data_IF_146625538205
#
_entry.id   IF_146625538205
#
_cell.length_a   1.000
_cell.length_b   1.000
_cell.length_c   1.000
_cell.angle_alpha   90.00
_cell.angle_beta   90.00
_cell.angle_gamma   90.00
#
_symmetry.space_group_name_H-M   'P 1'
#
loop_
_entity.id
_entity.type
_entity.pdbx_description
1 polymer ?
#
# COMPACT_ATOMS: atom_id res chain seq x y z
N UNK A 1 55.24 5.48 -86.58
CA UNK A 1 55.43 5.17 -85.01
C UNK A 1 53.82 4.30 -85.08
N UNK A 2 54.13 2.87 -85.20
CA UNK A 2 52.54 2.66 -85.31
C UNK A 2 52.27 1.83 -83.42
N UNK A 3 51.47 1.67 -83.13
CA UNK A 3 51.67 1.32 -81.81
C UNK A 3 51.18 -0.15 -81.79
N UNK A 4 52.00 -1.20 -80.83
CA UNK A 4 52.35 -2.23 -81.18
C UNK A 4 51.03 -2.65 -80.71
N UNK A 5 49.94 -3.35 -81.59
CA UNK A 5 48.83 -3.88 -81.59
C UNK A 5 49.22 -5.42 -80.74
N UNK A 6 50.07 -6.41 -80.59
CA UNK A 6 50.28 -7.03 -79.68
C UNK A 6 50.54 -6.98 -78.43
N UNK A 7 51.07 -5.64 -78.10
CA UNK A 7 50.77 -4.92 -76.42
C UNK A 7 49.32 -4.31 -75.90
N UNK A 8 48.31 -4.14 -77.03
CA UNK A 8 47.03 -4.11 -76.47
C UNK A 8 46.26 -5.24 -76.54
N UNK A 9 46.53 -6.09 -77.48
CA UNK A 9 45.87 -8.10 -77.57
C UNK A 9 46.71 -8.36 -75.99
N UNK A 10 47.74 -8.44 -75.25
CA UNK A 10 47.92 -8.85 -74.33
C UNK A 10 47.35 -7.97 -72.86
N UNK A 11 47.09 -6.64 -73.23
CA UNK A 11 46.80 -5.92 -72.08
C UNK A 11 45.31 -6.38 -71.72
N UNK A 12 44.42 -6.19 -73.02
CA UNK A 12 43.14 -6.91 -72.59
C UNK A 12 42.81 -8.36 -72.30
N UNK A 13 43.89 -9.23 -73.23
CA UNK A 13 43.84 -10.75 -72.07
C UNK A 13 44.18 -10.80 -70.93
N UNK A 14 45.09 -9.78 -70.16
CA UNK A 14 45.15 -9.76 -68.81
C UNK A 14 43.95 -9.10 -67.93
N UNK A 15 43.30 -8.16 -68.53
CA UNK A 15 41.84 -7.78 -68.05
C UNK A 15 40.30 -9.28 -68.20
N UNK A 16 40.82 -10.10 -68.60
CA UNK A 16 39.44 -11.29 -69.06
C UNK A 16 40.19 -12.04 -68.28
N UNK A 17 41.55 -12.89 -67.74
CA UNK A 17 41.53 -13.28 -66.65
C UNK A 17 42.05 -13.05 -65.75
N UNK A 18 42.11 -12.29 -64.97
CA UNK A 18 41.36 -11.60 -63.71
C UNK A 18 40.16 -11.66 -62.99
N UNK A 19 38.77 -12.41 -64.14
CA UNK A 19 37.70 -12.35 -63.21
C UNK A 19 37.79 -13.58 -62.20
N UNK A 20 37.13 -13.88 -61.29
CA UNK A 20 36.97 -15.06 -60.63
C UNK A 20 35.84 -15.93 -61.59
N UNK A 21 36.36 -17.13 -61.52
CA UNK A 21 35.21 -18.27 -62.06
C UNK A 21 34.06 -17.89 -62.08
N UNK A 22 32.58 -18.12 -62.85
CA UNK A 22 31.79 -18.04 -62.97
C UNK A 22 31.02 -18.83 -61.71
N UNK A 23 31.86 -19.70 -61.23
CA UNK A 23 31.81 -21.03 -60.18
C UNK A 23 31.72 -20.35 -59.26
N UNK A 24 32.72 -19.46 -58.90
CA UNK A 24 33.01 -19.02 -57.81
C UNK A 24 32.07 -17.37 -57.27
N UNK A 25 32.10 -16.88 -58.30
CA UNK A 25 30.44 -16.08 -58.17
C UNK A 25 29.73 -16.59 -57.77
N UNK A 26 28.81 -17.50 -58.03
CA UNK A 26 27.68 -18.44 -57.95
C UNK A 26 28.11 -18.69 -56.39
N UNK A 27 29.19 -19.45 -56.45
CA UNK A 27 29.39 -19.94 -54.50
C UNK A 27 29.35 -19.10 -53.64
N UNK A 28 30.33 -17.71 -53.71
CA UNK A 28 30.00 -16.53 -52.87
C UNK A 28 28.63 -15.78 -52.90
N UNK A 29 27.45 -15.85 -53.82
CA UNK A 29 26.17 -15.17 -53.52
C UNK A 29 25.25 -16.31 -52.85
N UNK A 30 25.59 -17.76 -53.09
CA UNK A 30 25.25 -18.71 -52.57
C UNK A 30 25.27 -18.49 -50.61
N UNK A 31 26.91 -18.59 -50.28
CA UNK A 31 27.52 -18.25 -48.91
C UNK A 31 26.78 -17.23 -48.87
N UNK A 32 26.44 -15.84 -49.17
CA UNK A 32 26.53 -14.66 -48.74
C UNK A 32 24.39 -15.02 -48.46
N UNK A 33 24.33 -15.49 -49.02
CA UNK A 33 22.56 -15.76 -49.01
C UNK A 33 22.44 -16.43 -47.61
N UNK A 34 24.00 -17.33 -47.56
CA UNK A 34 23.04 -18.26 -46.58
C UNK A 34 23.30 -17.58 -45.32
N UNK A 35 24.46 -16.66 -45.52
CA UNK A 35 25.25 -15.91 -44.17
C UNK A 35 24.03 -14.88 -43.29
N UNK A 36 23.10 -13.83 -44.87
CA UNK A 36 22.11 -13.53 -44.36
C UNK A 36 20.85 -14.09 -43.71
N UNK A 37 20.42 -15.23 -44.50
CA UNK A 37 19.58 -15.51 -43.41
C UNK A 37 19.82 -16.52 -42.19
N UNK A 38 20.92 -16.65 -41.92
CA UNK A 38 21.61 -17.17 -40.58
C UNK A 38 21.50 -15.62 -39.32
N UNK A 39 22.20 -14.76 -39.74
CA UNK A 39 22.06 -13.68 -39.16
C UNK A 39 20.07 -12.95 -39.39
N UNK A 40 19.50 -12.99 -40.18
CA UNK A 40 18.11 -13.09 -39.89
C UNK A 40 17.52 -13.60 -38.78
N UNK A 41 17.59 -15.09 -39.01
CA UNK A 41 17.03 -16.25 -37.98
C UNK A 41 17.64 -15.29 -36.32
N UNK A 42 18.91 -15.17 -36.34
CA UNK A 42 19.39 -14.85 -34.90
C UNK A 42 18.57 -13.44 -34.61
N UNK A 43 18.36 -12.43 -35.27
CA UNK A 43 17.97 -11.05 -35.20
C UNK A 43 16.62 -11.55 -35.17
N UNK A 44 15.30 -12.26 -35.54
CA UNK A 44 14.52 -13.00 -34.90
C UNK A 44 14.54 -13.39 -33.72
N UNK A 45 15.23 -14.32 -33.17
CA UNK A 45 15.09 -15.20 -32.48
C UNK A 45 15.57 -14.15 -31.31
N UNK A 46 16.76 -13.75 -31.25
CA UNK A 46 16.78 -12.79 -30.09
C UNK A 46 15.32 -11.48 -29.66
N UNK A 47 15.21 -11.25 -30.86
CA UNK A 47 14.00 -10.11 -30.98
C UNK A 47 12.69 -10.79 -29.76
N UNK A 48 12.58 -12.02 -30.63
CA UNK A 48 11.54 -12.37 -29.85
C UNK A 48 11.44 -13.20 -28.13
N UNK A 49 12.87 -13.11 -28.01
CA UNK A 49 13.08 -13.65 -26.63
C UNK A 49 13.54 -12.05 -25.99
N UNK A 50 13.97 -10.91 -26.24
CA UNK A 50 14.09 -10.05 -25.79
C UNK A 50 12.95 -9.17 -25.68
N UNK A 51 11.46 -9.78 -26.58
CA UNK A 51 9.97 -9.55 -26.30
C UNK A 51 9.77 -10.08 -24.94
N UNK A 52 9.60 -11.28 -25.00
CA UNK A 52 9.86 -11.83 -23.72
C UNK A 52 9.80 -11.15 -22.48
N UNK A 53 11.59 -10.94 -22.55
CA UNK A 53 11.55 -10.41 -21.77
C UNK A 53 11.45 -9.11 -21.31
N UNK A 54 10.81 -8.20 -22.05
CA UNK A 54 10.39 -6.63 -22.16
C UNK A 54 8.95 -6.39 -21.45
N UNK A 55 8.46 -7.70 -21.56
CA UNK A 55 6.91 -7.92 -20.74
C UNK A 55 7.36 -8.66 -19.10
N UNK A 56 7.89 -7.77 -18.81
CA UNK A 56 8.17 -8.12 -17.02
C UNK A 56 7.09 -7.94 -16.71
N UNK A 57 6.27 -8.36 -16.26
CA UNK A 57 5.10 -8.70 -15.80
C UNK A 57 5.77 -8.51 -14.15
N UNK A 58 5.18 -7.20 -13.14
CA UNK A 58 5.69 -7.06 -11.68
C UNK A 58 5.11 -8.57 -11.03
N UNK A 59 6.43 -9.09 -10.44
CA UNK A 59 5.92 -10.18 -9.48
C UNK A 59 4.39 -10.23 -8.61
N UNK A 60 4.26 -8.98 -8.52
CA UNK A 60 3.13 -9.00 -7.65
C UNK A 60 1.86 -9.04 -8.18
N UNK A 61 1.65 -9.25 -9.76
CA UNK A 61 0.67 -8.99 -10.17
C UNK A 61 0.13 -10.56 -10.52
N UNK A 62 -1.04 -10.54 -10.32
CA UNK A 62 -1.91 -12.20 -10.64
C UNK A 62 -2.69 -11.74 -11.81
N UNK A 63 -2.03 -12.37 -13.12
CA UNK A 63 -2.64 -12.21 -14.46
C UNK A 63 -3.52 -13.63 -15.03
N UNK A 64 -3.38 -14.26 -13.89
CA UNK A 64 -4.08 -15.92 -14.07
C UNK A 64 -5.75 -15.72 -14.11
N UNK A 65 -6.01 -16.27 -15.04
CA UNK A 65 -7.72 -16.25 -15.22
C UNK A 65 -8.35 -17.04 -13.67
N UNK A 66 -8.15 -18.41 -13.60
CA UNK A 66 -8.66 -18.71 -12.63
C UNK A 66 -8.21 -18.55 -11.14
N UNK A 67 -7.02 -17.70 -10.77
CA UNK A 67 -6.79 -16.94 -9.84
C UNK A 67 -7.47 -15.97 -9.79
N UNK A 68 -7.65 -15.11 -10.52
CA UNK A 68 -8.58 -13.75 -10.75
C UNK A 68 -10.11 -14.28 -10.27
N UNK A 69 -10.52 -15.06 -10.74
CA UNK A 69 -11.82 -15.82 -10.66
C UNK A 69 -12.33 -16.39 -9.49
N UNK A 70 -11.55 -17.11 -8.85
CA UNK A 70 -11.43 -17.39 -7.93
C UNK A 70 -11.01 -15.92 -6.71
N UNK A 71 -10.13 -15.12 -6.42
CA UNK A 71 -10.32 -14.03 -5.50
C UNK A 71 -11.49 -13.18 -5.65
N UNK A 72 -12.12 -12.54 -7.16
CA UNK A 72 -13.21 -12.13 -6.96
C UNK A 72 -14.39 -12.85 -6.28
N UNK A 73 -14.55 -14.43 -6.55
CA UNK A 73 -15.74 -15.21 -5.74
C UNK A 73 -15.25 -15.16 -4.30
N UNK A 74 -14.02 -15.39 -4.01
CA UNK A 74 -13.72 -15.41 -2.57
C UNK A 74 -14.12 -13.79 -2.08
N UNK A 75 -13.63 -12.74 -2.59
CA UNK A 75 -14.49 -11.28 -2.40
C UNK A 75 -15.95 -11.52 -2.20
N UNK A 76 -16.60 -11.90 -3.27
CA UNK A 76 -18.46 -12.36 -3.26
C UNK A 76 -18.69 -12.88 -2.06
N UNK A 77 -18.29 -14.08 -2.19
CA UNK A 77 -18.45 -15.39 -0.69
C UNK A 77 -18.57 -13.92 0.50
N UNK A 78 -17.30 -13.60 0.71
CA UNK A 78 -17.29 -12.97 2.39
C UNK A 78 -17.82 -11.11 2.15
N UNK A 79 -18.48 -11.08 1.07
CA UNK A 79 -19.17 -9.46 0.79
C UNK A 79 -17.89 -9.16 1.31
N UNK A 80 -16.56 -8.82 0.92
CA UNK A 80 -15.39 -7.94 0.81
C UNK A 80 -15.96 -6.63 0.47
N UNK A 81 -15.90 -5.82 1.26
CA UNK A 81 -15.77 -4.31 0.64
C UNK A 81 -15.12 -3.60 -0.18
N UNK A 82 -15.08 -3.18 -1.36
CA UNK A 82 -14.32 -2.95 -2.30
C UNK A 82 -14.50 -0.82 -2.47
N UNK A 83 -13.35 -0.73 -1.84
CA UNK A 83 -13.07 1.18 -1.88
C UNK A 83 -12.74 1.14 -3.71
N UNK A 84 -13.90 1.74 -4.53
CA UNK A 84 -13.28 2.85 -5.62
C UNK A 84 -12.50 3.70 -5.16
N UNK A 85 -11.95 3.85 -6.17
CA UNK A 85 -11.45 5.66 -6.10
C UNK A 85 -11.34 5.70 -7.73
N UNK A 86 -11.67 6.95 -7.74
CA UNK A 86 -11.56 7.79 -9.03
C UNK A 86 -9.95 8.07 -9.10
N UNK A 87 -9.15 8.16 -10.43
CA UNK A 87 -8.37 8.91 -11.15
C UNK A 87 -8.63 10.18 -11.70
N UNK A 88 -8.38 11.00 -10.96
CA UNK A 88 -8.68 12.29 -11.37
C UNK A 88 -7.05 13.26 -10.96
N UNK A 89 -6.93 14.09 -12.20
CA UNK A 89 -5.20 15.03 -11.93
C UNK A 89 -5.69 16.04 -10.74
N UNK A 90 -6.61 16.32 -10.56
CA UNK A 90 -7.69 17.82 -10.11
C UNK A 90 -8.21 17.70 -9.14
N UNK A 91 -9.20 16.54 -8.84
CA UNK A 91 -9.73 16.67 -7.67
C UNK A 91 -9.27 15.39 -6.58
N UNK A 92 -9.29 16.32 -5.32
CA UNK A 92 -9.54 15.30 -4.09
C UNK A 92 -10.13 13.60 -4.30
N UNK A 93 -8.85 13.04 -4.54
CA UNK A 93 -9.41 11.45 -4.49
C UNK A 93 -10.78 11.08 -3.61
N UNK A 94 -11.62 11.03 -4.46
CA UNK A 94 -12.94 10.98 -3.43
C UNK A 94 -13.28 9.08 -3.90
N UNK A 95 -12.94 8.65 -2.21
CA UNK A 95 -13.18 6.91 -2.83
C UNK A 95 -14.51 6.98 -2.13
N UNK A 96 -15.22 5.69 -3.08
CA UNK A 96 -16.60 5.18 -2.48
C UNK A 96 -16.68 3.61 -2.01
N UNK A 97 -17.09 3.53 -1.34
CA UNK A 97 -17.40 1.92 -0.89
C UNK A 97 -18.49 1.62 -1.96
N UNK A 98 -18.30 -0.08 -2.03
CA UNK A 98 -18.79 -0.68 -2.60
C UNK A 98 -18.92 -2.26 -1.90
N UNK A 99 -19.94 -3.24 -2.42
CA UNK A 99 -19.79 -4.29 -2.23
C UNK A 99 -19.90 -5.44 -3.57
N UNK A 100 -19.42 -6.40 -3.92
CA UNK A 100 -20.00 -7.08 -5.11
C UNK A 100 -20.98 -7.64 -4.98
N UNK A 101 -21.69 -7.10 -6.26
CA UNK A 101 -23.65 -8.01 -6.26
C UNK A 101 -23.42 -8.94 -7.19
N UNK A 102 -22.23 -9.29 -7.88
CA UNK A 102 -21.99 -10.50 -8.89
C UNK A 102 -21.28 -10.25 -9.63
N UNK A 103 -20.95 -11.53 -10.14
CA UNK A 103 -19.70 -11.74 -10.89
C UNK A 103 -19.68 -12.52 -12.49
N UNK A 104 -19.96 -11.62 -13.40
CA UNK A 104 -19.87 -12.06 -14.64
C UNK A 104 -19.25 -12.06 -15.67
N UNK A 105 -18.97 -11.27 -17.14
CA UNK A 105 -18.60 -11.04 -17.66
C UNK A 105 -17.87 -9.25 -17.39
N UNK A 106 -18.51 -9.14 -16.56
CA UNK A 106 -18.25 -7.34 -15.39
C UNK A 106 -18.46 -8.04 -14.13
N UNK A 107 -17.61 -7.25 -13.58
CA UNK A 107 -17.99 -7.11 -11.82
C UNK A 107 -18.94 -5.78 -11.58
N UNK A 108 -20.13 -6.68 -11.30
CA UNK A 108 -21.66 -5.58 -10.70
C UNK A 108 -21.16 -5.31 -9.23
N UNK A 109 -21.02 -4.26 -9.07
CA UNK A 109 -20.76 -3.56 -7.40
C UNK A 109 -21.86 -2.55 -7.24
N UNK A 110 -22.63 -3.26 -5.79
CA UNK A 110 -23.65 -2.40 -5.36
C UNK A 110 -22.75 -1.24 -4.40
N UNK A 111 -23.39 0.22 -4.44
CA UNK A 111 -23.16 1.03 -3.72
C UNK A 111 -24.58 1.98 -3.36
N UNK A 112 -24.06 2.00 -2.05
CA UNK A 112 -25.35 3.05 -1.04
C UNK A 112 -25.60 4.19 -2.10
N UNK A 113 -27.32 4.83 -2.22
CA UNK A 113 -27.44 5.79 -2.42
C UNK A 113 -27.37 7.20 -2.10
N UNK A 114 -26.16 7.12 -1.62
CA UNK A 114 -25.95 8.49 -0.86
C UNK A 114 -24.88 9.30 -1.51
N UNK A 115 -24.78 9.45 -2.91
CA UNK A 115 -23.60 9.88 -3.87
C UNK A 115 -24.20 10.34 -5.25
N UNK A 116 -23.68 11.77 -5.59
CA UNK A 116 -24.28 12.23 -6.83
C UNK A 116 -23.71 11.03 -7.87
N UNK A 117 -24.37 10.14 -8.15
CA UNK A 117 -23.72 8.80 -9.04
C UNK A 117 -24.40 9.36 -10.02
N UNK A 118 -23.88 9.61 -11.45
CA UNK A 118 -24.38 10.14 -12.23
C UNK A 118 -23.63 9.54 -13.90
N UNK A 119 -24.17 10.14 -15.14
CA UNK A 119 -23.64 9.56 -16.19
C UNK A 119 -22.60 10.21 -16.34
N UNK A 120 -21.68 11.16 -15.93
CA UNK A 120 -20.64 11.32 -15.56
C UNK A 120 -19.54 10.63 -15.54
N UNK A 121 -20.02 9.53 -14.71
CA UNK A 121 -19.12 8.09 -14.29
C UNK A 121 -18.53 7.55 -15.52
N UNK A 122 -19.53 7.25 -16.57
CA UNK A 122 -19.10 6.41 -17.56
C UNK A 122 -18.19 6.14 -18.44
N UNK A 123 -17.27 5.17 -18.62
CA UNK A 123 -16.19 5.52 -19.40
C UNK A 123 -14.70 5.97 -18.44
N UNK A 124 -15.11 6.06 -17.31
CA UNK A 124 -14.29 6.35 -15.92
C UNK A 124 -13.16 5.43 -15.57
N UNK A 125 -12.15 5.68 -15.66
CA UNK A 125 -10.78 4.70 -14.96
C UNK A 125 -11.02 4.79 -13.45
N UNK A 126 -11.30 3.68 -12.63
CA UNK A 126 -10.71 3.68 -11.32
C UNK A 126 -10.17 2.94 -10.94
N UNK A 127 -9.79 2.98 -9.65
CA UNK A 127 -9.02 1.77 -9.31
C UNK A 127 -9.85 1.30 -7.92
N UNK A 128 -9.95 0.04 -7.83
CA UNK A 128 -10.54 -0.42 -6.98
C UNK A 128 -9.43 -1.18 -5.75
N UNK A 129 -9.74 -1.32 -4.74
CA UNK A 129 -9.34 -1.77 -3.56
C UNK A 129 -9.79 -2.74 -2.13
N UNK A 130 -9.66 -3.57 -2.45
CA UNK A 130 -10.26 -4.75 -1.27
C UNK A 130 -9.59 -5.66 -0.68
N UNK A 131 -10.18 -6.55 0.13
CA UNK A 131 -9.43 -7.16 0.90
C UNK A 131 -10.24 -8.88 0.79
N UNK A 132 -9.54 -9.97 1.22
CA UNK A 132 -10.47 -11.47 1.01
C UNK A 132 -9.87 -12.04 2.57
N UNK A 133 -10.50 -12.48 3.06
CA UNK A 133 -9.64 -13.72 4.16
C UNK A 133 -8.66 -14.80 3.91
N UNK A 134 -7.68 -14.68 4.61
CA UNK A 134 -6.34 -15.60 4.35
C UNK A 134 -7.35 -16.77 4.88
N UNK A 135 -6.11 -17.76 4.31
CA UNK A 135 -6.92 -19.12 4.97
C UNK A 135 -6.47 -19.56 6.54
N UNK A 136 -5.28 -18.46 7.26
CA UNK A 136 -5.60 -18.62 8.39
C UNK A 136 -6.51 -17.22 9.18
N UNK A 137 -7.07 -17.62 10.55
CA UNK A 137 -8.12 -16.76 10.74
C UNK A 137 -7.54 -15.26 11.17
N UNK A 138 -8.10 -14.49 11.12
CA UNK A 138 -8.08 -13.49 11.27
C UNK A 138 -6.44 -12.51 10.00
N UNK A 139 -6.55 -13.23 9.55
CA UNK A 139 -5.68 -12.63 8.31
C UNK A 139 -5.93 -12.07 7.22
N UNK A 140 -5.94 -11.00 6.80
CA UNK A 140 -6.69 -10.88 5.17
C UNK A 140 -5.31 -10.42 4.01
N UNK A 141 -5.52 -10.45 3.24
CA UNK A 141 -5.19 -10.20 1.76
C UNK A 141 -5.68 -8.79 1.04
N UNK A 142 -4.54 -7.91 0.72
CA UNK A 142 -5.17 -7.37 0.36
C UNK A 142 -4.98 -6.78 -1.09
N UNK A 143 -5.61 -6.68 -2.11
CA UNK A 143 -5.35 -6.00 -3.29
C UNK A 143 -5.99 -5.10 -4.10
N UNK A 144 -5.71 -4.90 -5.07
CA UNK A 144 -5.57 -3.66 -5.74
C UNK A 144 -6.26 -4.34 -7.56
N UNK A 145 -6.81 -3.19 -8.23
CA UNK A 145 -7.14 -3.82 -9.55
C UNK A 145 -7.58 -2.47 -10.21
N UNK A 146 -7.18 -2.12 -11.50
CA UNK A 146 -7.48 -0.84 -12.43
C UNK A 146 -8.28 -1.42 -13.14
N UNK A 147 -9.60 -0.61 -13.76
CA UNK A 147 -10.74 -1.30 -14.54
C UNK A 147 -10.99 0.02 -14.87
N UNK A 148 -12.67 0.08 -15.76
CA UNK A 148 -12.83 1.27 -16.26
C UNK A 148 -14.97 0.96 -15.96
N UNK A 149 -15.66 1.48 -15.39
CA UNK A 149 -16.67 1.54 -15.26
C UNK A 149 -17.62 1.51 -16.74
N UNK A 150 -18.21 0.87 -17.06
CA UNK A 150 -18.54 0.12 -18.31
C UNK A 150 -20.56 0.54 -17.98
N UNK A 151 -20.89 0.68 -17.13
CA UNK A 151 -22.59 1.12 -17.02
C UNK A 151 -22.83 1.27 -15.14
N UNK A 152 -24.03 2.42 -15.46
CA UNK A 152 -24.11 2.65 -13.67
C UNK A 152 -26.01 2.32 -13.98
N UNK A 153 -26.60 1.36 -13.01
CA UNK A 153 -28.03 1.39 -13.31
C UNK A 153 -28.38 1.80 -11.60
N UNK A 154 -29.84 2.35 -12.06
CA UNK A 154 -30.55 2.67 -10.76
C UNK A 154 -31.15 1.00 -9.73
N UNK A 155 -31.19 0.71 -8.94
CA UNK A 155 -31.81 -0.50 -8.71
C UNK A 155 -32.74 0.34 -7.12
N UNK A 156 -33.97 0.47 -7.73
CA UNK A 156 -34.88 0.71 -6.99
C UNK A 156 -34.18 2.02 -6.23
N UNK A 157 -34.64 2.60 -5.02
CA UNK A 157 -34.56 4.16 -4.10
C UNK A 157 -33.41 4.43 -3.49
N UNK A 158 -32.79 2.74 -3.53
CA UNK A 158 -31.83 2.88 -2.25
C UNK A 158 -30.63 2.60 -2.74
N UNK A 159 -30.28 1.65 -3.94
CA UNK A 159 -28.62 1.61 -4.18
C UNK A 159 -28.62 1.94 -5.59
N UNK A 160 -27.32 2.02 -6.26
CA UNK A 160 -26.66 2.15 -7.62
C UNK A 160 -26.00 0.34 -7.68
N UNK A 161 -26.45 0.20 -8.88
CA UNK A 161 -25.37 -0.92 -9.71
C UNK A 161 -24.27 -0.57 -10.63
N UNK A 162 -23.17 -0.28 -10.25
CA UNK A 162 -22.06 -0.02 -11.07
C UNK A 162 -21.63 -0.77 -11.76
N UNK A 163 -21.36 -1.15 -13.31
CA UNK A 163 -20.86 -2.34 -13.61
C UNK A 163 -19.10 -2.00 -14.07
N UNK A 164 -18.51 -2.27 -13.87
CA UNK A 164 -16.84 -2.59 -13.88
C UNK A 164 -16.55 -3.62 -14.78
N UNK A 165 -15.42 -3.54 -15.47
CA UNK A 165 -15.15 -4.46 -16.37
C UNK A 165 -14.57 -4.84 -15.91
N UNK A 166 -14.32 -6.57 -15.99
CA UNK A 166 -13.04 -7.32 -15.49
C UNK A 166 -11.99 -6.74 -15.62
N UNK A 167 -10.96 -7.00 -14.56
CA UNK A 167 -10.02 -6.12 -15.03
C UNK A 167 -8.85 -7.35 -15.55
N UNK A 168 -7.92 -7.02 -16.07
CA UNK A 168 -6.86 -7.88 -16.43
C UNK A 168 -6.03 -8.32 -15.66
N UNK A 169 -5.50 -7.60 -14.42
CA UNK A 169 -4.62 -8.15 -13.77
C UNK A 169 -5.62 -7.80 -12.22
N UNK A 170 -4.92 -8.35 -10.95
CA UNK A 170 -4.58 -7.83 -9.77
C UNK A 170 -3.16 -7.75 -9.56
N UNK A 171 -3.16 -6.46 -8.60
CA UNK A 171 -1.84 -6.75 -7.71
C UNK A 171 -2.50 -6.99 -6.43
N UNK A 172 -1.45 -7.78 -6.09
CA UNK A 172 -1.60 -7.84 -4.67
C UNK A 172 -0.54 -6.72 -3.55
N UNK A 173 -1.26 -5.86 -3.34
CA UNK A 173 -0.46 -4.78 -2.65
C UNK A 173 -0.31 -5.15 -0.99
N UNK A 174 0.05 -4.21 -0.48
CA UNK A 174 0.28 -3.50 1.39
C UNK A 174 -0.38 -2.38 1.43
N UNK A 175 -1.59 -2.35 1.08
CA UNK A 175 -2.42 -0.99 1.61
C UNK A 175 -1.68 -0.07 2.94
N UNK A 176 -0.73 -0.47 3.45
CA UNK A 176 -0.16 0.25 4.69
C UNK A 176 1.16 -0.18 4.46
N UNK A 177 2.03 0.58 4.73
CA UNK A 177 3.65 1.01 4.68
C UNK A 177 3.80 0.22 5.91
N UNK A 178 3.01 0.54 6.87
CA UNK A 178 4.06 -0.26 8.44
C UNK A 178 2.66 -1.30 8.76
N UNK A 179 3.14 -2.19 8.83
CA UNK A 179 1.74 -3.49 9.21
C UNK A 179 1.34 -2.64 11.01
N UNK A 180 -0.08 -3.03 10.90
CA UNK A 180 -1.04 -2.91 12.25
C UNK A 180 -1.50 -3.87 12.86
N UNK A 181 -1.32 -4.05 14.32
CA UNK A 181 -1.90 -5.04 14.75
C UNK A 181 -2.52 -4.10 16.15
N UNK A 182 -3.63 -4.97 16.26
CA UNK A 182 -4.74 -5.00 17.40
C UNK A 182 -4.21 -5.69 18.61
N UNK A 183 -3.14 -4.78 19.81
CA UNK A 183 -3.20 -5.73 20.32
C UNK A 183 -4.34 -5.87 21.88
N UNK A 184 -4.60 -7.16 22.19
CA UNK A 184 -5.22 -7.78 23.12
C UNK A 184 -4.52 -6.72 24.35
N UNK A 185 -5.06 -6.92 25.38
CA UNK A 185 -4.86 -6.39 26.59
C UNK A 185 -3.88 -6.68 27.79
N UNK A 186 -3.62 -8.29 27.62
CA UNK A 186 -2.12 -8.74 27.79
C UNK A 186 -1.40 -7.93 27.79
N UNK A 187 -1.25 -7.82 26.33
CA UNK A 187 0.43 -7.14 25.49
C UNK A 187 0.43 -5.76 25.45
N UNK A 188 -0.18 -4.98 26.72
CA UNK A 188 -0.23 -3.94 27.01
C UNK A 188 -0.76 -3.26 28.59
N UNK A 189 -0.20 -2.65 29.25
CA UNK A 189 -0.01 -2.42 30.72
C UNK A 189 -0.79 -1.06 30.36
N UNK A 190 -0.68 0.44 29.77
CA UNK A 190 -0.92 1.77 29.99
C UNK A 190 -1.42 2.33 28.13
N UNK A 191 -2.48 2.67 28.17
CA UNK A 191 -2.61 3.36 27.07
C UNK A 191 -3.06 4.85 27.29
N UNK A 192 -2.51 6.14 26.84
CA UNK A 192 -3.46 7.01 27.19
C UNK A 192 -3.07 8.65 26.41
N UNK A 193 -3.86 9.37 26.17
CA UNK A 193 -3.50 10.74 25.20
C UNK A 193 -4.12 11.68 25.96
N UNK A 194 -3.21 12.88 25.85
CA UNK A 194 -3.36 14.04 26.47
C UNK A 194 -2.82 15.59 26.11
N UNK A 195 -3.41 16.62 25.92
CA UNK A 195 -2.52 17.68 25.26
C UNK A 195 -1.50 18.02 25.06
N UNK A 196 -0.62 18.71 24.14
CA UNK A 196 0.21 18.85 24.14
C UNK A 196 0.26 20.38 24.53
N UNK A 197 0.61 20.33 25.63
CA UNK A 197 0.74 21.88 26.31
C UNK A 197 1.99 21.82 27.27
N UNK A 198 2.30 22.52 27.89
CA UNK A 198 3.28 22.89 28.92
C UNK A 198 2.77 22.08 30.37
N UNK A 199 1.76 21.56 30.71
CA UNK A 199 1.04 20.78 31.80
C UNK A 199 1.28 19.38 31.29
N UNK A 200 0.71 19.35 29.82
CA UNK A 200 0.61 17.85 29.53
C UNK A 200 2.02 17.09 29.47
N UNK A 201 3.08 18.13 28.67
CA UNK A 201 4.39 18.06 28.64
C UNK A 201 4.81 17.39 30.07
N UNK A 202 4.71 17.96 31.23
CA UNK A 202 5.45 17.87 32.54
C UNK A 202 4.57 17.05 33.24
N UNK A 203 3.21 16.39 32.73
CA UNK A 203 2.84 15.10 33.60
C UNK A 203 2.79 13.80 32.47
N UNK A 204 3.50 13.94 31.04
CA UNK A 204 4.01 13.46 30.26
C UNK A 204 5.34 12.55 30.42
N UNK A 205 6.22 13.45 31.20
CA UNK A 205 7.59 13.47 31.32
C UNK A 205 7.68 12.78 33.17
N UNK A 206 6.89 13.09 33.92
CA UNK A 206 6.73 12.65 35.01
C UNK A 206 5.91 11.41 34.99
N UNK A 207 5.39 10.88 34.18
CA UNK A 207 4.68 9.37 33.88
C UNK A 207 6.01 8.59 33.47
N UNK A 208 7.08 9.17 32.65
CA UNK A 208 8.44 8.42 32.47
C UNK A 208 9.11 8.25 33.34
N UNK A 209 9.60 9.21 34.33
CA UNK A 209 10.33 9.35 35.23
C UNK A 209 9.71 8.89 36.25
N UNK A 210 8.75 8.52 36.63
CA UNK A 210 8.01 7.45 37.70
C UNK A 210 8.00 5.97 37.66
N UNK A 211 8.33 5.49 36.28
CA UNK A 211 8.08 4.60 35.60
C UNK A 211 6.50 3.98 35.88
N UNK A 212 5.96 4.88 35.58
CA UNK A 212 4.53 5.11 35.10
C UNK A 212 3.42 5.19 36.63
N UNK A 213 4.02 4.88 37.79
CA UNK A 213 3.32 5.22 39.04
C UNK A 213 2.48 6.48 39.10
N UNK A 214 2.93 7.52 38.36
CA UNK A 214 2.13 8.61 38.05
C UNK A 214 1.64 8.52 36.79
N UNK A 215 -0.35 8.41 36.63
CA UNK A 215 -0.45 8.00 35.96
C UNK A 215 -1.30 9.60 35.57
N UNK A 216 -1.33 10.59 34.41
CA UNK A 216 -2.11 11.34 33.96
C UNK A 216 -3.73 11.04 34.31
N UNK A 217 -4.21 12.22 34.32
CA UNK A 217 -5.87 12.13 33.98
C UNK A 217 -6.60 11.96 32.74
N UNK A 218 -7.62 11.32 32.19
CA UNK A 218 -8.06 10.93 30.92
C UNK A 218 -8.29 11.80 30.73
N UNK A 219 -8.89 12.04 29.11
CA UNK A 219 -9.10 13.68 28.78
C UNK A 219 -10.54 13.93 29.06
N UNK A 220 -11.41 12.52 28.55
CA UNK A 220 -12.56 11.87 29.04
C UNK A 220 -13.41 12.27 30.63
N UNK A 221 -12.25 12.56 31.42
CA UNK A 221 -12.91 12.17 32.76
C UNK A 221 -12.01 11.18 33.39
N UNK A 222 -12.74 11.32 35.20
CA UNK A 222 -12.39 10.55 35.87
C UNK A 222 -13.03 9.25 35.52
N UNK A 223 -13.79 8.62 35.28
CA UNK A 223 -14.57 7.30 34.84
C UNK A 223 -14.36 7.05 33.24
N UNK A 224 -13.10 7.74 32.51
CA UNK A 224 -13.26 7.19 31.08
C UNK A 224 -11.84 6.74 31.12
N UNK A 225 -12.09 5.47 29.79
CA UNK A 225 -10.73 5.04 29.56
C UNK A 225 -10.16 5.16 28.46
N UNK A 226 -9.42 4.92 28.07
CA UNK A 226 -8.60 4.59 26.72
C UNK A 226 -8.06 3.39 26.71
N UNK A 227 -8.86 2.83 25.31
CA UNK A 227 -8.00 2.04 24.32
C UNK A 227 -7.58 1.87 23.48
N UNK A 228 -6.56 1.09 23.54
CA UNK A 228 -5.36 0.61 22.37
C UNK A 228 -5.82 0.18 21.02
N UNK A 229 -6.62 0.20 20.12
CA UNK A 229 -7.45 -0.74 19.11
C UNK A 229 -6.69 -1.08 17.96
N UNK A 230 -5.39 -0.23 17.77
CA UNK A 230 -4.18 -1.05 16.97
C UNK A 230 -3.15 0.16 17.13
N UNK A 231 -2.42 -0.57 16.64
CA UNK A 231 -0.60 0.40 16.84
C UNK A 231 0.34 -0.16 15.40
N UNK A 232 1.18 0.33 15.33
CA UNK A 232 1.77 -0.21 13.70
C UNK A 232 3.33 1.01 13.63
N UNK A 233 4.69 1.17 13.40
CA UNK A 233 5.35 1.52 13.49
C UNK A 233 4.74 3.03 12.86
N UNK A 234 4.17 3.81 12.06
CA UNK A 234 3.63 5.19 11.75
C UNK A 234 2.99 5.39 12.42
N UNK A 235 2.22 4.93 13.69
CA UNK A 235 1.07 5.28 14.13
C UNK A 235 0.37 4.53 15.06
N UNK A 236 -0.87 4.92 15.16
CA UNK A 236 -1.61 3.97 16.41
C UNK A 236 -3.50 4.52 16.47
N UNK A 237 -4.32 3.88 17.00
CA UNK A 237 -5.83 4.01 16.89
C UNK A 237 -5.83 3.78 18.13
N UNK A 238 -6.66 5.00 18.90
CA UNK A 238 -7.38 4.77 20.32
C UNK A 238 -8.59 5.19 20.32
N UNK A 239 -9.40 4.23 21.40
CA UNK A 239 -10.75 4.04 21.50
C UNK A 239 -10.89 5.13 22.88
N UNK A 240 -11.65 6.43 23.19
CA UNK A 240 -12.10 6.87 24.16
C UNK A 240 -13.42 6.99 24.67
N UNK A 241 -13.61 6.54 25.41
CA UNK A 241 -14.75 6.47 26.44
C UNK A 241 -15.40 8.11 26.84
N UNK A 242 -16.65 8.04 27.11
CA UNK A 242 -17.10 9.64 27.56
C UNK A 242 -16.71 10.78 27.04
N UNK A 243 -16.23 10.48 25.47
CA UNK A 243 -15.88 11.99 24.63
C UNK A 243 -16.51 12.64 24.27
N UNK A 244 -17.55 13.59 24.84
CA UNK A 244 -18.97 14.25 23.74
C UNK A 244 -18.26 15.53 22.83
N UNK A 245 -18.74 15.81 22.44
CA UNK A 245 -18.42 16.90 21.39
C UNK A 245 -18.39 18.03 21.99
N UNK A 246 -18.80 18.68 22.81
CA UNK A 246 -18.45 19.45 24.28
C UNK A 246 -17.18 19.20 24.72
N UNK A 247 -16.51 18.35 24.78
CA UNK A 247 -15.82 17.87 25.79
C UNK A 247 -14.33 17.88 24.91
N UNK A 248 -14.66 17.22 23.58
CA UNK A 248 -13.49 17.10 22.29
C UNK A 248 -13.16 19.00 21.74
N UNK A 249 -14.08 19.56 22.03
CA UNK A 249 -14.19 21.16 22.04
C UNK A 249 -12.94 21.65 22.70
N UNK A 250 -13.43 21.31 23.65
CA UNK A 250 -12.57 22.02 25.39
C UNK A 250 -11.11 22.02 25.23
N UNK A 251 -10.59 20.68 24.51
CA UNK A 251 -9.43 20.37 23.84
C UNK A 251 -8.93 20.32 22.99
N UNK A 252 -9.55 20.95 21.80
CA UNK A 252 -9.55 21.33 20.48
C UNK A 252 -8.65 20.13 20.34
N UNK A 253 -9.74 18.67 19.96
CA UNK A 253 -9.49 17.63 19.46
C UNK A 253 -9.62 17.70 18.17
N UNK A 254 -8.97 17.91 17.55
CA UNK A 254 -9.08 18.55 15.61
C UNK A 254 -8.01 17.41 14.72
N UNK A 255 -8.46 17.06 13.67
CA UNK A 255 -7.42 16.81 13.02
C UNK A 255 -6.83 18.04 12.87
N UNK A 256 -5.22 17.37 12.47
CA UNK A 256 -4.29 18.26 12.07
C UNK A 256 -3.26 18.80 13.63
N UNK A 257 -3.92 18.21 15.08
CA UNK A 257 -3.86 19.15 16.16
C UNK A 257 -2.53 18.02 16.32
N UNK A 258 -1.57 18.46 17.66
CA UNK A 258 -0.61 17.52 18.19
C UNK A 258 -1.37 17.28 19.83
N UNK A 259 -1.15 16.02 19.91
CA UNK A 259 -1.24 15.57 20.94
C UNK A 259 -0.58 14.40 22.17
N UNK A 260 0.39 14.28 23.19
CA UNK A 260 0.77 13.48 23.45
C UNK A 260 0.54 12.58 23.77
N UNK A 261 1.23 10.93 23.38
CA UNK A 261 0.57 9.79 23.41
C UNK A 261 1.31 8.92 24.97
N UNK A 262 1.19 8.26 25.98
CA UNK A 262 1.40 7.63 27.34
C UNK A 262 1.18 6.21 26.80
N UNK A 263 2.33 5.43 26.74
CA UNK A 263 1.96 3.81 26.39
C UNK A 263 3.32 2.87 27.14
N UNK A 264 2.32 2.03 27.96
CA UNK A 264 3.07 1.22 28.42
C UNK A 264 2.93 -0.34 27.93
N UNK A 265 3.97 -0.65 27.55
CA UNK A 265 4.04 -1.92 25.94
C UNK A 265 4.64 -3.30 26.87
N UNK A 266 3.95 -4.54 26.32
CA UNK A 266 4.99 -5.12 27.23
C UNK A 266 5.97 -5.61 25.92
N UNK A 267 7.64 -5.89 26.71
CA UNK A 267 8.45 -6.19 26.26
C UNK A 267 8.12 -7.60 25.97
N UNK A 268 8.63 -8.15 24.02
CA UNK A 268 8.97 -9.69 24.22
C UNK A 268 10.09 -10.36 24.65
N UNK A 269 11.28 -9.48 24.80
CA UNK A 269 12.48 -10.04 25.03
C UNK A 269 12.79 -10.27 26.32
N UNK A 270 12.39 -9.45 27.12
CA UNK A 270 12.71 -9.42 29.14
C UNK A 270 11.42 -9.46 29.78
N UNK A 271 10.22 -9.58 29.11
CA UNK A 271 9.18 -9.94 29.65
C UNK A 271 8.62 -8.56 30.75
N UNK A 272 9.25 -7.45 30.30
CA UNK A 272 9.29 -6.18 31.22
C UNK A 272 7.92 -5.41 30.38
N UNK A 273 7.66 -4.08 31.01
CA UNK A 273 6.97 -3.50 30.54
C UNK A 273 7.78 -1.75 30.16
N UNK A 274 7.82 -1.47 29.03
CA UNK A 274 8.65 -0.58 28.59
C UNK A 274 7.60 0.51 28.12
N UNK A 275 8.33 1.96 28.54
CA UNK A 275 7.14 2.89 28.41
C UNK A 275 7.69 4.53 27.57
N UNK A 276 6.93 4.22 26.65
CA UNK A 276 7.06 5.54 25.93
C UNK A 276 6.19 6.81 25.70
N UNK A 277 6.33 7.69 25.05
CA UNK A 277 6.31 9.24 25.49
C UNK A 277 6.14 9.74 23.86
N UNK A 278 4.89 9.89 23.14
CA UNK A 278 5.33 9.97 21.83
C UNK A 278 3.92 11.90 21.32
N UNK A 279 5.01 12.67 20.69
CA UNK A 279 4.31 13.44 20.30
C UNK A 279 3.29 12.60 18.85
N UNK A 280 1.96 12.88 18.98
CA UNK A 280 1.26 12.31 18.06
C UNK A 280 0.46 13.81 17.07
N UNK A 281 0.50 13.45 15.76
CA UNK A 281 -0.74 14.27 15.31
C UNK A 281 -2.19 13.27 14.87
N UNK A 282 -2.92 14.52 15.30
CA UNK A 282 -4.41 13.81 15.00
C UNK A 282 -4.99 13.39 13.31
N UNK A 283 -5.31 12.47 12.87
CA UNK A 283 -4.96 11.69 11.37
C UNK A 283 -6.91 11.97 11.26
N UNK A 284 -7.09 11.38 11.74
CA UNK A 284 -8.54 11.10 11.79
C UNK A 284 -9.52 10.81 13.40
N UNK A 285 -10.29 11.25 13.27
CA UNK A 285 -11.12 11.79 14.74
C UNK A 285 -12.30 11.17 14.04
N UNK A 286 -13.63 9.97 14.62
CA UNK A 286 -14.91 9.63 14.51
C UNK A 286 -15.23 10.05 16.41
N UNK A 287 -16.58 10.87 16.11
CA UNK A 287 -16.92 10.58 17.38
C UNK A 287 -18.47 9.92 17.18
N UNK A 288 -19.02 9.17 17.98
CA UNK A 288 -20.30 8.84 18.15
C UNK A 288 -20.77 9.84 19.64
N UNK A 289 -21.45 10.85 19.49
CA UNK A 289 -21.96 11.22 20.54
C UNK A 289 -23.62 10.52 21.12
N UNK A 290 -24.01 9.56 20.92
CA UNK A 290 -24.48 8.05 21.56
C UNK A 290 -24.20 8.24 21.99
N UNK A 291 -23.27 7.31 21.87
CA UNK A 291 -22.87 5.92 22.96
C UNK A 291 -21.27 6.77 23.82
N UNK A 292 -21.30 8.03 23.57
CA UNK A 292 -19.92 8.94 24.11
C UNK A 292 -18.65 8.46 23.81
N UNK A 293 -18.56 7.79 22.80
CA UNK A 293 -17.25 7.25 22.39
C UNK A 293 -16.94 8.07 20.92
N UNK A 294 -15.32 8.10 21.20
CA UNK A 294 -14.76 8.97 20.43
C UNK A 294 -13.18 8.01 19.96
N UNK A 295 -13.28 7.47 18.55
CA UNK A 295 -11.71 6.84 17.76
C UNK A 295 -10.82 7.87 17.23
N UNK A 296 -9.54 7.73 17.20
CA UNK A 296 -8.86 8.18 17.13
C UNK A 296 -7.65 7.61 16.31
N UNK A 297 -7.41 8.20 15.18
CA UNK A 297 -6.16 7.72 14.32
C UNK A 297 -4.86 8.42 14.20
N UNK A 298 -4.33 8.49 15.04
CA UNK A 298 -3.10 9.39 15.44
C UNK A 298 -1.71 8.99 14.40
N UNK A 299 -0.42 9.60 14.05
CA UNK A 299 0.54 9.66 13.35
C UNK A 299 1.21 10.15 14.47
N UNK A 300 2.53 9.10 14.90
CA UNK A 300 3.85 9.20 15.40
C UNK A 300 4.61 10.93 15.12
N UNK A 301 5.13 11.39 15.02
CA UNK A 301 5.98 12.73 14.83
C UNK A 301 7.37 12.58 15.50
N UNK A 302 7.39 12.62 16.75
CA UNK A 302 8.25 12.42 17.57
C UNK A 302 7.99 11.88 18.51
N UNK A 303 8.95 10.95 18.88
CA UNK A 303 9.47 9.74 20.64
C UNK A 303 10.30 10.74 21.38
N UNK A 304 10.24 10.35 22.43
CA UNK A 304 10.66 10.92 23.52
C UNK A 304 12.32 10.07 23.79
N UNK A 305 13.32 10.29 23.76
CA UNK A 305 14.38 9.77 24.17
C UNK A 305 15.27 9.99 25.08
N UNK A 306 14.72 10.13 26.32
CA UNK A 306 15.52 10.98 27.86
C UNK A 306 15.19 12.46 27.62
N UNK A 307 16.52 12.21 28.66
CA UNK A 307 17.13 13.97 29.03
C UNK A 307 18.79 13.98 28.44
N UNK A 308 19.19 15.32 27.63
CA UNK A 308 20.20 15.21 27.13
C UNK A 308 21.12 16.01 28.82
N UNK A 309 22.68 15.10 28.44
CA UNK A 309 22.93 14.68 29.70
C UNK A 309 23.42 16.24 30.10
N UNK A 310 23.78 16.98 29.37
CA UNK A 310 24.54 18.65 29.45
C UNK A 310 23.11 19.56 29.67
N UNK A 311 22.39 19.36 28.86
CA UNK A 311 21.35 20.86 28.89
C UNK A 311 20.03 20.42 29.92
N UNK A 312 19.71 19.22 30.74
CA UNK A 312 19.01 18.67 31.11
C UNK A 312 17.64 18.71 30.68
N UNK A 313 17.60 18.94 29.35
CA UNK A 313 16.42 19.20 28.75
C UNK A 313 15.75 18.09 27.61
N UNK A 314 14.28 17.69 27.81
CA UNK A 314 14.19 16.43 27.10
C UNK A 314 14.55 16.28 25.89
N UNK A 315 14.72 15.37 25.39
CA UNK A 315 15.12 14.99 24.15
C UNK A 315 14.76 14.15 23.51
N UNK A 316 14.00 14.96 21.97
CA UNK A 316 12.97 14.10 21.28
C UNK A 316 13.68 13.72 19.98
N UNK A 317 13.18 12.32 19.16
CA UNK A 317 13.68 12.04 17.95
C UNK A 317 12.46 12.17 16.92
N UNK A 318 13.12 13.08 15.90
CA UNK A 318 11.85 12.80 14.79
C UNK A 318 11.56 11.74 14.29
N UNK A 319 10.26 11.55 14.02
CA UNK A 319 9.76 10.21 13.49
C UNK A 319 9.67 10.86 11.94
N UNK A 320 10.69 9.73 11.05
CA UNK A 320 10.41 10.21 9.65
C UNK A 320 9.60 9.46 8.86
N UNK A 321 9.76 9.14 7.55
CA UNK A 321 8.87 8.26 6.85
C UNK A 321 8.48 6.98 7.05
N UNK A 322 10.26 6.54 7.41
CA UNK A 322 10.31 4.95 7.96
C UNK A 322 9.63 4.80 8.92
N UNK A 323 8.62 5.37 9.69
CA UNK A 323 7.68 5.11 11.04
C UNK A 323 8.91 5.40 12.01
N UNK A 324 8.57 4.39 13.14
CA UNK A 324 9.29 4.26 14.71
C UNK A 324 9.74 2.96 14.27
N UNK A 325 10.83 2.55 14.43
CA UNK A 325 11.59 1.37 14.22
C UNK A 325 11.12 0.34 15.28
N UNK A 326 11.34 0.50 16.95
CA UNK A 326 11.00 0.30 17.96
C UNK A 326 9.62 -0.12 18.07
N UNK A 327 8.80 0.27 17.19
CA UNK A 327 7.57 0.27 17.34
C UNK A 327 6.78 -0.60 16.19
N UNK A 328 7.65 -0.87 15.07
CA UNK A 328 7.33 -1.83 13.80
C UNK A 328 7.87 -3.06 14.59
N UNK A 329 9.46 -3.16 14.92
CA UNK A 329 9.88 -4.27 15.68
C UNK A 329 8.76 -4.89 16.69
N UNK A 330 8.34 -4.06 17.67
CA UNK A 330 7.45 -4.18 18.52
C UNK A 330 6.09 -4.93 17.90
N UNK A 331 5.36 -4.39 16.79
CA UNK A 331 4.45 -4.94 16.14
C UNK A 331 4.38 -5.96 15.28
N UNK A 332 5.95 -6.36 14.47
CA UNK A 332 5.79 -7.69 13.75
C UNK A 332 6.33 -8.89 15.14
N UNK A 333 6.85 -8.57 16.45
CA UNK A 333 6.90 -9.56 17.52
C UNK A 333 5.76 -9.75 17.61
N UNK A 334 4.84 -8.93 18.14
CA UNK A 334 3.15 -8.96 18.90
C UNK A 334 2.81 -10.27 17.14
N UNK A 335 3.14 -9.79 15.94
CA UNK A 335 2.00 -10.39 15.36
C UNK A 335 2.64 -11.99 15.27
N UNK A 336 3.78 -12.09 15.28
CA UNK A 336 4.45 -13.29 15.11
C UNK A 336 4.40 -14.27 16.63
N UNK A 337 3.75 -13.47 17.76
CA UNK A 337 3.61 -14.02 18.97
C UNK A 337 2.03 -14.56 19.02
N UNK A 338 1.26 -13.82 18.09
CA UNK A 338 -0.58 -13.85 18.21
C UNK A 338 -0.73 -15.05 16.91
N UNK A 339 -0.01 -15.17 16.25
CA UNK A 339 0.71 -16.13 15.16
C UNK A 339 0.76 -17.77 15.48
N UNK A 340 1.38 -17.61 16.45
CA UNK A 340 2.09 -18.65 17.50
C UNK A 340 0.79 -19.21 18.04
N UNK A 341 0.19 -18.10 19.00
CA UNK A 341 -0.99 -18.68 19.73
C UNK A 341 -1.73 -19.41 18.87
N UNK A 342 -2.17 -18.39 18.23
CA UNK A 342 -3.76 -19.08 16.62
C UNK A 342 -2.98 -20.80 16.00
N UNK A 343 -1.84 -21.07 16.59
CA UNK A 343 -1.78 -22.41 15.67
C UNK A 343 -1.65 -23.56 16.69
N UNK A 344 -1.98 -22.91 17.84
CA UNK A 344 -2.18 -24.22 18.95
C UNK A 344 -3.83 -24.11 19.29
#
# INVERSE_FOLDING_TARGET
MAVDQEFLYKTLRGFGETGLPPQTVNMLIVVGFCLIAIVAAVLWYNNRELKKKLKVVPSSWITDKEQLDTIFETALVYRSKIDLSFHSTSEKRRTVACSIDDIADHLVLEMPANGNVGKSWLGREVTGFFHVPAKQAGMVIFYNFTSIITEVKTKGSQYFNLYVALPDHIEQTQKREFLRVSPPSRHYDYANIIPDTKQGLNAGLKFIATNGEYAPGHMGGKDSKVFLSDISGGGLSLELTHMTNKRAARFKLNKGHNFLVLLSLVDFGDKGIVRHLFVTKVRRIFIDPTQGRAQLGLSFESKFMGFDEDTKKPKWEKVDQNGCPEMDDWTYNLYLELYREGNE
#
